data_IF_918496289578
#
_entry.id   IF_918496289578
#
_cell.length_a   1.000
_cell.length_b   1.000
_cell.length_c   1.000
_cell.angle_alpha   90.00
_cell.angle_beta   90.00
_cell.angle_gamma   90.00
#
_symmetry.space_group_name_H-M   'P 1'
#
loop_
_entity.id
_entity.type
_entity.pdbx_description
1 polymer ?
#
# COMPACT_ATOMS: atom_id res chain seq x y z
N UNK A 1 -0.67 -3.50 20.91
CA UNK A 1 -0.56 -1.45 20.13
C UNK A 1 0.61 -2.18 19.32
N UNK A 2 0.53 -1.67 18.06
CA UNK A 2 1.66 -1.75 17.23
C UNK A 2 2.46 -0.42 16.89
N UNK A 3 4.00 -0.45 17.02
CA UNK A 3 4.49 0.36 16.78
C UNK A 3 4.69 1.02 15.32
N UNK A 4 4.71 2.23 15.03
CA UNK A 4 5.45 2.91 13.93
C UNK A 4 6.45 2.25 13.47
N UNK A 5 6.78 1.32 12.22
CA UNK A 5 8.15 1.29 11.56
C UNK A 5 8.39 1.92 10.40
N UNK A 6 9.84 2.10 10.51
CA UNK A 6 10.51 3.07 9.58
C UNK A 6 10.35 2.19 7.94
N UNK A 7 10.14 2.99 6.80
CA UNK A 7 9.89 2.91 5.33
C UNK A 7 11.04 3.26 4.88
N UNK A 8 11.12 4.28 4.63
CA UNK A 8 12.52 4.62 3.68
C UNK A 8 12.28 6.29 4.50
N UNK A 9 13.34 7.39 3.69
CA UNK A 9 13.44 8.76 4.15
C UNK A 9 12.51 9.13 2.89
N UNK A 10 12.32 10.44 3.51
CA UNK A 10 11.16 11.11 2.23
C UNK A 10 12.01 10.98 0.91
N UNK A 11 13.31 11.35 0.74
CA UNK A 11 14.09 11.52 -0.10
C UNK A 11 14.38 10.50 -1.11
N UNK A 12 14.20 9.07 -0.40
CA UNK A 12 14.53 7.77 -1.25
C UNK A 12 12.96 7.03 -1.59
N UNK A 13 12.27 7.68 -1.51
CA UNK A 13 10.11 7.58 -1.97
C UNK A 13 9.92 8.54 -2.54
N UNK A 14 10.38 9.58 -3.77
CA UNK A 14 9.90 10.11 -4.75
C UNK A 14 8.59 9.80 -5.07
N UNK A 15 8.38 10.75 -5.84
CA UNK A 15 6.53 10.84 -6.61
C UNK A 15 6.37 9.62 -7.37
N UNK A 16 6.01 8.84 -7.45
CA UNK A 16 5.61 7.66 -8.55
C UNK A 16 6.20 6.11 -7.91
N UNK A 17 6.58 6.33 -6.97
CA UNK A 17 7.64 5.59 -6.56
C UNK A 17 6.91 4.22 -5.08
N UNK A 18 7.26 3.30 -4.83
CA UNK A 18 6.46 2.18 -3.54
C UNK A 18 7.38 1.74 -3.15
N UNK A 19 7.29 1.48 -1.46
CA UNK A 19 8.59 0.26 -1.06
C UNK A 19 7.65 -0.61 0.05
N UNK A 20 7.87 -1.78 -0.30
CA UNK A 20 7.78 -2.57 0.69
C UNK A 20 8.47 -3.09 1.81
N UNK A 21 7.47 -2.97 2.97
CA UNK A 21 7.96 -3.77 4.40
C UNK A 21 6.98 -4.70 4.97
N UNK A 22 7.67 -5.79 5.78
CA UNK A 22 6.75 -6.71 6.27
C UNK A 22 6.66 -6.22 7.96
N UNK A 23 5.50 -5.94 8.11
CA UNK A 23 5.26 -5.70 10.12
C UNK A 23 4.40 -7.04 10.31
N UNK A 24 4.97 -7.91 11.68
CA UNK A 24 4.17 -8.99 11.97
C UNK A 24 3.57 -9.91 10.96
N UNK A 25 4.76 -10.25 9.73
CA UNK A 25 4.40 -11.15 9.03
C UNK A 25 3.71 -10.86 8.19
N UNK A 26 2.73 -9.62 7.75
CA UNK A 26 2.15 -9.04 6.84
C UNK A 26 2.73 -7.99 5.94
N UNK A 27 2.61 -8.66 4.81
CA UNK A 27 3.31 -7.44 3.43
C UNK A 27 2.69 -6.18 3.63
N UNK A 28 3.59 -4.88 3.50
CA UNK A 28 2.88 -3.52 3.50
C UNK A 28 3.43 -3.03 1.90
N UNK A 29 2.59 -2.03 1.56
CA UNK A 29 3.30 -1.37 0.49
C UNK A 29 2.80 -0.33 0.95
N UNK A 30 4.39 1.13 0.38
CA UNK A 30 4.00 2.51 0.98
C UNK A 30 4.03 2.97 -0.65
N UNK A 31 3.44 3.94 -0.90
CA UNK A 31 2.97 4.76 -1.93
C UNK A 31 3.46 6.21 -1.80
N UNK A 32 4.36 6.89 -2.99
CA UNK A 32 3.76 8.25 -2.71
C UNK A 32 2.96 8.60 -4.27
N UNK A 33 2.06 9.05 -4.07
CA UNK A 33 0.94 9.59 -5.21
C UNK A 33 1.14 11.26 -4.62
N UNK A 34 1.87 11.74 -5.89
CA UNK A 34 1.99 13.04 -6.02
C UNK A 34 2.42 13.76 -4.82
N UNK A 35 3.27 13.00 -4.13
CA UNK A 35 3.32 13.96 -2.26
C UNK A 35 2.46 13.14 -1.16
N UNK A 36 1.41 12.29 -1.83
CA UNK A 36 0.94 12.00 -0.41
C UNK A 36 1.42 10.65 -0.49
N UNK A 37 1.47 10.00 1.10
CA UNK A 37 1.84 8.94 1.13
C UNK A 37 0.78 8.39 1.40
N UNK A 38 0.65 6.68 0.82
CA UNK A 38 -0.67 5.69 1.01
C UNK A 38 0.20 4.30 1.41
N UNK A 39 -0.45 3.50 2.33
CA UNK A 39 0.26 2.33 2.59
C UNK A 39 -1.06 1.65 2.47
N UNK A 40 -1.15 -0.26 1.83
CA UNK A 40 -1.80 -0.73 1.95
C UNK A 40 -0.99 -1.92 2.47
N UNK A 41 -1.64 -3.25 3.10
CA UNK A 41 -1.42 -4.93 2.84
C UNK A 41 -1.35 -5.10 0.83
N UNK A 42 -0.15 -5.39 0.92
CA UNK A 42 0.55 -5.70 -0.26
C UNK A 42 0.02 -7.11 -0.14
N UNK A 43 -1.43 -7.36 -0.50
CA UNK A 43 -2.37 -8.59 -1.12
C UNK A 43 -3.30 -8.43 -2.07
N UNK A 44 -3.49 -8.99 -2.80
CA UNK A 44 -4.91 -8.61 -3.78
C UNK A 44 -5.82 -9.37 -2.69
N UNK A 45 -7.34 -8.83 -2.59
CA UNK A 45 -8.49 -9.04 -1.54
C UNK A 45 -9.02 -10.13 -2.48
N UNK A 46 -8.91 -10.61 -3.54
CA UNK A 46 -9.32 -11.72 -4.76
C UNK A 46 -8.40 -12.94 -4.54
N UNK A 47 -6.77 -12.57 -4.72
CA UNK A 47 -6.04 -13.55 -4.71
C UNK A 47 -5.10 -13.31 -3.90
N UNK A 48 -3.84 -14.44 -3.66
CA UNK A 48 -2.65 -14.47 -2.68
C UNK A 48 -1.74 -14.19 -3.65
N UNK A 49 -2.15 -12.56 -4.17
CA UNK A 49 -0.95 -11.91 -5.27
C UNK A 49 0.08 -10.70 -4.28
N UNK A 50 1.47 -10.35 -4.86
CA UNK A 50 1.61 -9.29 -4.24
C UNK A 50 1.20 -8.10 -5.29
N UNK A 51 0.64 -6.86 -4.83
CA UNK A 51 -0.46 -5.73 -5.79
C UNK A 51 0.85 -5.22 -6.67
N UNK A 52 1.97 -5.28 -6.06
CA UNK A 52 3.48 -4.52 -6.37
C UNK A 52 3.75 -5.30 -7.55
N UNK A 53 3.48 -6.60 -7.68
CA UNK A 53 3.92 -6.89 -9.05
C UNK A 53 3.12 -6.94 -9.81
N UNK A 54 1.87 -6.15 -9.84
CA UNK A 54 1.06 -5.92 -11.24
C UNK A 54 1.66 -4.54 -11.74
N UNK A 55 0.86 -3.83 -12.47
CA UNK A 55 1.16 -2.38 -13.16
C UNK A 55 0.28 -1.27 -11.54
N UNK A 56 1.27 -0.14 -11.74
CA UNK A 56 0.68 0.87 -11.46
C UNK A 56 0.32 2.36 -12.12
N UNK A 57 -0.84 2.20 -12.37
CA UNK A 57 -1.33 3.62 -13.31
C UNK A 57 -1.72 4.72 -12.76
N UNK A 58 -0.89 6.30 -11.85
CA UNK A 58 -1.51 6.97 -11.47
C UNK A 58 -1.78 6.43 -10.16
N UNK A 59 -3.20 6.20 -9.36
CA UNK A 59 -3.98 6.47 -7.89
C UNK A 59 -4.23 4.49 -8.39
N UNK A 60 -4.10 3.72 -9.61
CA UNK A 60 -4.70 2.65 -9.79
C UNK A 60 -3.66 1.25 -9.36
N UNK A 61 -3.84 0.44 -8.97
CA UNK A 61 -3.00 -1.01 -9.28
C UNK A 61 -3.71 -1.99 -9.97
N UNK A 62 -3.06 -2.83 -10.51
CA UNK A 62 -3.77 -3.61 -11.31
C UNK A 62 -2.99 -4.93 -11.00
N UNK A 63 -4.18 -5.81 -10.00
CA UNK A 63 -3.78 -7.05 -9.53
C UNK A 63 -3.04 -7.87 -10.57
N UNK A 64 -1.81 -8.76 -10.57
CA UNK A 64 -1.42 -9.13 -11.62
C UNK A 64 -1.76 -10.46 -12.26
N UNK A 65 -3.01 -11.14 -11.20
CA UNK A 65 -3.94 -12.41 -11.72
C UNK A 65 -4.99 -12.37 -12.91
N UNK A 66 -5.33 -11.39 -12.23
CA UNK A 66 -6.82 -11.31 -12.77
C UNK A 66 -7.16 -9.99 -13.32
N UNK A 67 -6.23 -9.21 -13.44
CA UNK A 67 -6.70 -7.62 -13.63
C UNK A 67 -7.35 -6.62 -12.80
N UNK A 68 -7.58 -7.27 -11.75
CA UNK A 68 -8.42 -6.66 -10.79
C UNK A 68 -8.25 -5.13 -10.41
N UNK A 69 -8.62 -3.91 -10.68
CA UNK A 69 -8.08 -2.81 -10.36
C UNK A 69 -8.58 -2.72 -9.01
N UNK A 70 -7.62 -1.65 -8.59
CA UNK A 70 -8.13 -0.88 -6.51
C UNK A 70 -7.50 0.67 -7.08
N UNK A 71 -8.23 1.24 -6.23
CA UNK A 71 -7.83 2.57 -6.22
C UNK A 71 -6.87 2.49 -4.58
N UNK A 72 -5.18 3.11 -4.89
CA UNK A 72 -4.78 3.16 -3.65
C UNK A 72 -5.16 4.24 -2.86
N UNK A 73 -5.86 5.55 -2.76
CA UNK A 73 -5.72 6.19 -2.21
C UNK A 73 -7.29 6.01 -1.35
N UNK A 74 -8.20 5.21 -1.91
CA UNK A 74 -9.40 5.02 -0.94
C UNK A 74 -9.24 3.24 -0.74
N UNK A 75 -8.67 2.75 -1.27
CA UNK A 75 -8.61 1.15 -0.65
C UNK A 75 -9.75 0.33 -1.95
N UNK A 76 -10.36 1.06 -2.82
CA UNK A 76 -11.76 0.70 -3.42
C UNK A 76 -11.36 -0.15 -4.67
N UNK A 77 -11.78 -1.67 -4.35
CA UNK A 77 -11.97 -2.60 -5.55
C UNK A 77 -12.85 -1.62 -6.74
N UNK A 78 -12.38 -1.50 -7.71
CA UNK A 78 -12.64 -0.86 -9.15
C UNK A 78 -13.39 -1.42 -10.16
N UNK A 79 -12.76 -2.81 -10.21
CA UNK A 79 -13.19 -3.91 -11.08
C UNK A 79 -13.33 -5.33 -10.70
N UNK A 80 -14.06 -6.17 -11.21
CA UNK A 80 -14.34 -7.15 -11.16
C UNK A 80 -12.79 -8.01 -11.19
N UNK A 81 -12.73 -9.14 -10.86
CA UNK A 81 -13.52 -9.85 -9.78
C UNK A 81 -13.07 -9.67 -8.78
N UNK A 82 -12.44 -8.40 -8.27
CA UNK A 82 -12.46 -7.76 -6.49
C UNK A 82 -13.40 -7.43 -6.40
N UNK A 83 -14.25 -7.67 -5.34
CA UNK A 83 -15.26 -6.85 -4.88
C UNK A 83 -14.88 -6.54 -3.54
N UNK A 84 -14.05 -6.49 -2.06
CA UNK A 84 -13.59 -6.02 -1.12
C UNK A 84 -12.54 -5.19 -1.54
N UNK A 85 -12.59 -4.06 -0.57
CA UNK A 85 -11.68 -3.17 -0.70
C UNK A 85 -10.23 -3.49 -0.49
N UNK A 86 -8.80 -2.81 -0.53
CA UNK A 86 -7.61 -2.95 -0.12
C UNK A 86 -7.43 -2.95 1.86
N UNK A 87 -7.13 -3.17 2.46
CA UNK A 87 -7.00 -3.00 3.52
C UNK A 87 -5.63 -1.74 3.60
N UNK A 88 -6.07 -0.69 4.07
CA UNK A 88 -5.59 0.41 4.13
C UNK A 88 -4.47 0.41 5.82
N UNK A 89 -3.62 1.03 5.53
CA UNK A 89 -2.46 1.40 7.04
C UNK A 89 -2.00 2.89 7.26
N UNK A 90 -2.15 3.62 8.81
CA UNK A 90 -1.87 4.54 8.90
C UNK A 90 -0.17 4.90 7.99
N UNK A 91 0.04 5.79 7.86
CA UNK A 91 1.42 6.36 7.42
C UNK A 91 1.18 7.72 7.79
N UNK A 92 2.71 8.35 8.27
CA UNK A 92 3.07 9.44 8.41
C UNK A 92 4.38 9.70 8.42
N UNK A 93 4.86 10.84 8.09
CA UNK A 93 6.22 11.56 7.91
C UNK A 93 6.59 11.39 9.24
N UNK A 94 8.24 11.61 10.12
CA UNK A 94 8.65 11.81 11.71
C UNK A 94 9.99 12.12 10.93
N UNK A 95 9.96 13.56 11.12
CA UNK A 95 11.91 13.82 11.17
C UNK A 95 12.01 13.40 9.65
N UNK A 96 11.67 13.67 8.62
CA UNK A 96 11.85 13.51 6.96
C UNK A 96 11.85 11.69 6.98
N UNK A 97 11.11 10.93 7.68
CA UNK A 97 10.92 9.86 7.63
C UNK A 97 9.91 9.21 7.51
N UNK A 98 9.45 8.56 6.20
CA UNK A 98 8.16 7.94 6.17
C UNK A 98 7.96 6.80 7.26
N UNK A 99 6.77 6.89 7.79
CA UNK A 99 6.54 5.54 9.09
C UNK A 99 5.30 4.87 8.76
N UNK A 100 4.96 3.69 8.70
CA UNK A 100 3.61 3.10 8.97
C UNK A 100 3.81 1.91 9.88
N UNK A 101 2.02 1.93 10.10
CA UNK A 101 1.83 1.39 11.46
C UNK A 101 0.86 0.33 11.07
N UNK A 102 0.67 -0.65 11.77
CA UNK A 102 -0.54 -1.55 11.48
C UNK A 102 -1.88 -1.81 12.45
N UNK A 103 -2.91 -0.93 12.77
CA UNK A 103 -3.24 -0.19 13.74
C UNK A 103 -4.85 -1.34 13.67
N UNK A 104 -4.92 -2.43 12.93
CA UNK A 104 -5.94 -3.54 13.28
C UNK A 104 -5.74 -3.91 14.47
N UNK A 105 -4.96 -4.32 15.21
CA UNK A 105 -5.27 -4.53 16.70
C UNK A 105 -5.54 -3.57 17.16
N UNK A 106 -5.51 -2.32 17.43
CA UNK A 106 -5.43 -1.72 18.72
C UNK A 106 -6.92 -1.50 18.88
#
# INVERSE_FOLDING_TARGET
MSDWVNVAEEKDLPPGSFKCVEIDDVLVAVFNLDGEYHAIENVCSHEYAELTDGELEGNEITCPLHGARFDIRSGEALTPPAYEPLVKLPVRVDGGVVQVRDDRWD
#
